data_IF_202044850715
#
_entry.id   IF_202044850715
#
_cell.length_a   1.000
_cell.length_b   1.000
_cell.length_c   1.000
_cell.angle_alpha   90.00
_cell.angle_beta   90.00
_cell.angle_gamma   90.00
#
_symmetry.space_group_name_H-M   'P 1'
#
loop_
_entity.id
_entity.type
_entity.pdbx_description
1 polymer ?
#
# COMPACT_ATOMS: atom_id res chain seq x y z
N UNK A 1 -12.06 -1.85 -46.24
CA UNK A 1 -12.84 -1.43 -45.59
C UNK A 1 -14.26 -2.94 -45.02
N UNK A 2 -14.24 -3.25 -45.93
CA UNK A 2 -15.59 -4.18 -46.06
C UNK A 2 -14.42 -5.42 -45.42
N UNK A 3 -13.48 -5.99 -45.18
CA UNK A 3 -12.45 -7.17 -44.60
C UNK A 3 -12.98 -7.06 -43.07
N UNK A 4 -12.98 -5.77 -42.73
CA UNK A 4 -13.05 -5.19 -41.32
C UNK A 4 -14.22 -4.84 -40.67
N UNK A 5 -15.50 -5.06 -41.52
CA UNK A 5 -16.98 -5.63 -41.35
C UNK A 5 -17.34 -6.77 -40.86
N UNK A 6 -16.45 -7.66 -42.21
CA UNK A 6 -17.36 -9.12 -42.02
C UNK A 6 -16.36 -9.87 -40.91
N UNK A 7 -15.12 -9.63 -40.30
CA UNK A 7 -14.24 -9.83 -39.44
C UNK A 7 -15.52 -9.44 -38.09
N UNK A 8 -15.96 -8.21 -37.94
CA UNK A 8 -16.75 -7.66 -36.73
C UNK A 8 -18.08 -8.42 -36.95
N UNK A 9 -18.99 -8.90 -38.19
CA UNK A 9 -19.94 -9.61 -38.24
C UNK A 9 -19.77 -10.95 -37.93
N UNK A 10 -18.77 -11.38 -37.93
CA UNK A 10 -18.37 -13.31 -38.10
C UNK A 10 -18.10 -13.23 -35.83
N UNK A 11 -17.51 -12.11 -35.62
CA UNK A 11 -17.44 -11.47 -34.23
C UNK A 11 -18.22 -11.59 -33.30
N UNK A 12 -19.41 -10.80 -33.94
CA UNK A 12 -20.65 -10.92 -33.36
C UNK A 12 -21.56 -11.99 -33.50
N UNK A 13 -21.35 -13.11 -34.60
CA UNK A 13 -22.37 -14.01 -34.55
C UNK A 13 -22.11 -15.24 -33.91
N UNK A 14 -20.82 -15.20 -33.58
CA UNK A 14 -20.52 -15.81 -32.42
C UNK A 14 -20.48 -15.53 -30.12
N UNK A 15 -21.28 -14.37 -30.66
CA UNK A 15 -21.62 -13.74 -29.03
C UNK A 15 -22.08 -14.69 -28.30
N UNK A 16 -23.00 -16.32 -28.37
CA UNK A 16 -23.15 -17.14 -27.26
C UNK A 16 -21.47 -17.92 -27.25
N UNK A 17 -20.75 -17.71 -28.07
CA UNK A 17 -19.44 -18.22 -27.60
C UNK A 17 -18.53 -17.11 -26.33
N UNK A 18 -18.45 -15.78 -26.87
CA UNK A 18 -17.75 -15.17 -25.40
C UNK A 18 -18.55 -14.29 -24.73
N UNK A 19 -20.06 -14.02 -24.99
CA UNK A 19 -20.54 -13.31 -24.17
C UNK A 19 -20.86 -13.95 -22.99
N UNK A 20 -21.50 -15.29 -22.81
CA UNK A 20 -21.37 -16.33 -21.83
C UNK A 20 -20.12 -15.89 -20.69
N UNK A 21 -18.67 -16.31 -21.37
CA UNK A 21 -17.46 -16.28 -20.92
C UNK A 21 -17.41 -14.63 -19.85
N UNK A 22 -17.93 -13.76 -20.80
CA UNK A 22 -17.51 -11.97 -20.48
C UNK A 22 -18.40 -11.81 -19.29
N UNK A 23 -19.94 -12.51 -19.40
CA UNK A 23 -20.88 -12.19 -18.44
C UNK A 23 -20.79 -13.10 -17.01
N UNK A 24 -20.18 -14.50 -17.25
CA UNK A 24 -19.72 -15.07 -16.07
C UNK A 24 -18.39 -14.76 -15.43
N UNK A 25 -17.24 -13.84 -16.30
CA UNK A 25 -16.65 -13.28 -15.93
C UNK A 25 -16.77 -12.08 -15.31
N UNK A 26 -17.42 -10.78 -15.05
CA UNK A 26 -18.25 -9.87 -14.48
C UNK A 26 -19.05 -10.47 -13.67
N UNK A 27 -19.75 -11.19 -13.98
CA UNK A 27 -20.70 -12.16 -12.34
C UNK A 27 -19.36 -11.99 -11.39
N UNK A 28 -18.66 -13.33 -11.37
CA UNK A 28 -17.54 -13.50 -10.50
C UNK A 28 -16.76 -12.59 -10.27
N UNK A 29 -16.74 -11.50 -10.41
CA UNK A 29 -16.24 -10.20 -9.89
C UNK A 29 -16.95 -9.65 -9.17
N UNK A 30 -18.03 -9.09 -9.86
CA UNK A 30 -18.99 -8.32 -8.87
C UNK A 30 -19.90 -9.16 -7.49
N UNK A 31 -19.92 -10.34 -8.08
CA UNK A 31 -20.12 -11.43 -6.69
C UNK A 31 -19.61 -11.38 -5.33
N UNK A 32 -18.04 -11.68 -5.76
CA UNK A 32 -16.68 -11.56 -5.52
C UNK A 32 -16.76 -10.25 -4.11
N UNK A 33 -16.76 -9.17 -4.71
CA UNK A 33 -17.01 -7.81 -4.52
C UNK A 33 -18.31 -7.63 -3.35
N UNK A 34 -19.02 -7.68 -4.02
CA UNK A 34 -20.24 -8.21 -2.98
C UNK A 34 -20.25 -8.60 -1.59
N UNK A 35 -19.71 -9.53 -1.62
CA UNK A 35 -19.41 -10.96 -0.64
C UNK A 35 -18.22 -10.81 0.49
N UNK A 36 -17.38 -9.73 -0.15
CA UNK A 36 -16.11 -9.13 0.23
C UNK A 36 -16.61 -7.58 1.11
N UNK A 37 -17.22 -6.94 1.04
CA UNK A 37 -18.23 -6.01 1.06
C UNK A 37 -18.85 -6.39 1.88
N UNK A 38 -19.81 -7.22 2.24
CA UNK A 38 -20.80 -8.20 3.17
C UNK A 38 -19.72 -8.71 4.46
N UNK A 39 -18.62 -9.21 4.03
CA UNK A 39 -17.46 -9.83 5.04
C UNK A 39 -17.01 -8.69 5.80
N UNK A 40 -16.08 -7.45 5.09
CA UNK A 40 -15.94 -6.37 5.76
C UNK A 40 -16.94 -5.55 6.78
N UNK A 41 -18.34 -5.39 6.14
CA UNK A 41 -19.36 -4.62 7.12
C UNK A 41 -19.35 -5.39 8.24
N UNK A 42 -19.15 -6.74 8.87
CA UNK A 42 -19.52 -7.84 9.69
C UNK A 42 -18.21 -7.62 10.65
N UNK A 43 -17.39 -7.45 10.06
CA UNK A 43 -16.03 -6.98 11.30
C UNK A 43 -16.27 -5.71 12.22
N UNK A 44 -16.20 -5.64 13.40
CA UNK A 44 -16.17 -4.88 14.49
C UNK A 44 -15.18 -3.70 14.70
N UNK A 45 -14.98 -3.36 14.01
CA UNK A 45 -13.72 -1.93 13.83
C UNK A 45 -13.98 -1.16 15.42
N UNK A 46 -12.60 -1.12 15.81
CA UNK A 46 -12.39 -0.17 16.89
C UNK A 46 -11.08 1.03 16.64
N UNK A 47 -11.13 2.16 17.27
CA UNK A 47 -10.36 2.86 16.91
C UNK A 47 -9.48 3.88 18.21
N UNK A 48 -8.10 3.40 18.33
CA UNK A 48 -7.36 3.21 19.46
C UNK A 48 -6.57 4.37 19.27
N UNK A 49 -6.61 5.74 19.77
CA UNK A 49 -5.36 6.87 20.33
C UNK A 49 -4.69 6.55 21.14
N UNK A 50 -3.46 6.75 20.42
CA UNK A 50 -2.18 5.95 21.28
C UNK A 50 -0.91 7.67 21.18
N UNK A 51 -0.66 7.22 22.67
CA UNK A 51 -0.02 9.04 23.17
C UNK A 51 1.05 8.07 23.81
N UNK A 52 2.20 8.69 23.12
CA UNK A 52 3.62 8.09 23.25
C UNK A 52 3.95 9.25 24.31
N UNK A 53 5.14 9.07 25.40
CA UNK A 53 5.76 9.16 26.35
C UNK A 53 7.02 10.26 25.66
N UNK A 54 7.22 11.50 26.22
CA UNK A 54 8.33 12.34 25.78
C UNK A 54 10.16 11.52 26.19
N UNK A 55 9.88 11.08 26.93
CA UNK A 55 11.48 10.41 27.11
C UNK A 55 11.80 9.04 26.34
N UNK A 56 11.15 8.49 25.54
CA UNK A 56 11.56 7.13 24.98
C UNK A 56 12.25 7.31 23.28
N UNK A 57 13.67 7.42 23.90
CA UNK A 57 14.28 7.53 22.62
C UNK A 57 14.44 6.39 21.56
N UNK A 58 13.24 5.99 20.87
CA UNK A 58 13.28 4.86 20.06
C UNK A 58 13.24 5.30 19.10
N UNK A 59 14.37 4.32 17.95
CA UNK A 59 14.47 4.63 16.41
C UNK A 59 13.14 4.10 15.95
N UNK A 60 13.27 4.03 14.50
CA UNK A 60 11.87 4.07 13.51
C UNK A 60 11.92 2.37 13.52
N UNK A 61 13.26 1.34 14.08
CA UNK A 61 13.33 0.51 14.46
C UNK A 61 12.39 -0.49 15.32
N UNK A 62 11.98 0.38 16.18
CA UNK A 62 10.93 -0.10 17.27
C UNK A 62 9.60 -0.25 16.68
N UNK A 63 9.27 0.19 16.19
CA UNK A 63 8.27 -0.05 14.74
C UNK A 63 7.94 -0.84 13.52
N UNK A 64 9.00 -1.18 13.40
CA UNK A 64 9.17 -2.06 12.19
C UNK A 64 9.06 -3.42 13.46
N UNK A 65 9.76 -3.35 14.66
CA UNK A 65 9.46 -4.93 15.52
C UNK A 65 7.82 -4.90 15.69
N UNK A 66 6.82 -3.79 15.92
CA UNK A 66 5.67 -3.33 16.13
C UNK A 66 5.34 -4.41 14.41
N UNK A 67 4.84 -3.87 13.30
CA UNK A 67 5.10 -4.06 12.32
C UNK A 67 5.39 -5.77 12.11
N UNK A 68 6.48 -6.22 12.61
CA UNK A 68 6.46 -7.88 13.04
C UNK A 68 5.53 -8.74 13.33
N UNK A 69 5.02 -8.34 14.71
CA UNK A 69 4.32 -8.43 15.53
C UNK A 69 2.76 -8.47 14.65
N UNK A 70 2.22 -7.35 14.12
CA UNK A 70 1.12 -7.43 13.36
C UNK A 70 1.27 -8.34 11.68
N UNK A 71 2.46 -8.97 11.70
CA UNK A 71 2.26 -9.82 10.64
C UNK A 71 1.51 -10.95 10.92
N UNK A 72 1.91 -11.58 12.23
CA UNK A 72 1.08 -12.89 12.87
C UNK A 72 -0.03 -12.77 12.57
N UNK A 73 -1.09 -11.72 11.78
CA UNK A 73 -2.60 -11.93 11.43
C UNK A 73 -2.60 -12.41 9.35
N UNK A 74 -1.51 -12.44 9.56
CA UNK A 74 -1.25 -13.40 7.88
C UNK A 74 -2.28 -14.73 8.22
N UNK A 75 -3.22 -14.59 7.51
CA UNK A 75 -4.42 -16.25 7.51
C UNK A 75 -4.59 -16.75 5.55
N UNK A 76 -4.29 -17.63 5.49
CA UNK A 76 -4.36 -18.36 4.50
C UNK A 76 -6.01 -18.60 4.03
N UNK A 77 -5.77 -17.79 3.01
CA UNK A 77 -7.57 -17.92 2.00
C UNK A 77 -7.43 -19.33 1.24
N UNK A 78 -8.64 -19.88 1.85
CA UNK A 78 -8.79 -21.01 0.65
C UNK A 78 -10.02 -20.34 -0.60
N UNK A 79 -9.67 -20.86 -1.62
CA UNK A 79 -10.06 -20.85 -2.94
C UNK A 79 -11.73 -20.66 -2.40
N UNK A 80 -12.60 -21.85 -2.40
CA UNK A 80 -13.87 -22.11 -1.65
C UNK A 80 -14.27 -20.54 -0.93
N UNK A 81 -13.23 -20.41 0.73
CA UNK A 81 -13.55 -18.98 1.07
C UNK A 81 -13.46 -17.78 0.60
N UNK A 82 -12.96 -17.59 -0.32
CA UNK A 82 -12.22 -16.27 -0.86
C UNK A 82 -13.66 -15.83 -1.98
N UNK A 83 -14.39 -17.15 -2.42
CA UNK A 83 -15.27 -17.04 -3.91
C UNK A 83 -16.50 -17.28 -3.18
N UNK A 84 -17.32 -17.50 -2.52
CA UNK A 84 -18.26 -17.66 -1.70
C UNK A 84 -18.65 -17.10 -0.15
N UNK A 85 -17.67 -17.62 0.55
CA UNK A 85 -17.65 -17.26 1.65
C UNK A 85 -17.51 -15.54 1.86
N UNK A 86 -16.29 -14.76 0.68
CA UNK A 86 -16.05 -13.59 1.05
C UNK A 86 -14.86 -13.17 1.65
N UNK A 87 -14.50 -14.52 2.20
CA UNK A 87 -13.38 -13.96 3.55
C UNK A 87 -12.06 -13.20 3.03
N UNK A 88 -11.88 -11.87 3.62
CA UNK A 88 -10.77 -11.27 3.43
C UNK A 88 -9.85 -11.36 4.25
N UNK A 89 -8.35 -10.75 3.94
CA UNK A 89 -7.44 -10.56 4.77
C UNK A 89 -7.80 -9.53 5.69
N UNK A 90 -8.19 -9.32 6.58
CA UNK A 90 -8.05 -7.90 7.86
C UNK A 90 -7.33 -7.02 7.58
N UNK A 91 -7.10 -5.88 7.94
CA UNK A 91 -6.19 -5.15 7.78
C UNK A 91 -6.12 -3.87 8.83
N UNK A 92 -5.00 -3.49 9.24
CA UNK A 92 -4.65 -2.52 10.26
C UNK A 92 -4.73 -0.82 9.65
N UNK A 93 -5.18 0.13 10.33
CA UNK A 93 -5.20 1.59 9.61
C UNK A 93 -4.62 2.38 10.95
N UNK A 94 -3.35 2.71 9.95
CA UNK A 94 -2.31 3.57 11.15
C UNK A 94 -2.77 4.60 10.69
N UNK A 95 -2.63 5.58 11.52
CA UNK A 95 -2.90 6.96 11.22
C UNK A 95 -2.50 7.96 11.82
N UNK A 96 -2.09 9.30 11.04
CA UNK A 96 -1.43 10.32 11.20
C UNK A 96 -3.06 11.30 11.60
N UNK A 97 -2.99 12.56 12.49
CA UNK A 97 -3.79 13.33 12.37
C UNK A 97 -2.96 15.13 12.96
N UNK A 98 -3.20 15.88 12.01
CA UNK A 98 -3.08 17.31 12.36
C UNK A 98 -4.01 17.72 12.72
N UNK A 99 -4.90 18.03 13.67
CA UNK A 99 -6.26 19.11 13.97
C UNK A 99 -5.45 20.11 14.83
N UNK A 100 -5.70 21.29 14.08
CA UNK A 100 -5.81 22.72 14.44
C UNK A 100 -4.19 22.85 15.41
N UNK A 101 -3.15 22.52 14.28
CA UNK A 101 -1.83 22.50 14.91
C UNK A 101 -1.30 21.55 15.74
N UNK A 102 -2.53 20.34 16.51
CA UNK A 102 -1.78 18.88 17.25
C UNK A 102 -1.43 18.31 16.22
N UNK A 103 -0.75 17.14 16.68
CA UNK A 103 -0.99 16.01 16.29
C UNK A 103 -1.19 14.82 17.10
N UNK A 104 -2.04 13.94 16.49
CA UNK A 104 -2.49 12.88 17.11
C UNK A 104 -2.19 11.57 15.91
N UNK A 105 -2.32 9.90 17.12
CA UNK A 105 -2.01 9.27 16.68
C UNK A 105 -2.84 7.79 16.61
N UNK A 106 -3.58 7.33 15.58
CA UNK A 106 -4.41 6.52 15.76
C UNK A 106 -3.99 4.78 15.05
N UNK A 107 -4.65 3.77 15.75
CA UNK A 107 -4.68 2.76 15.19
C UNK A 107 -6.49 2.38 14.77
N UNK A 108 -6.64 1.91 14.04
CA UNK A 108 -7.92 1.38 13.70
C UNK A 108 -7.52 0.05 13.68
N UNK A 109 -8.88 -0.92 14.59
CA UNK A 109 -8.01 -2.64 13.69
C UNK A 109 -8.99 -3.35 14.25
N UNK A 110 -9.34 -4.39 13.92
CA UNK A 110 -10.34 -5.58 13.82
C UNK A 110 -10.64 -5.54 15.75
N UNK A 111 -11.79 -5.58 16.19
CA UNK A 111 -12.16 -5.75 17.91
C UNK A 111 -11.01 -6.89 18.59
N UNK A 112 -11.26 -7.92 18.21
CA UNK A 112 -10.47 -9.29 18.06
C UNK A 112 -9.06 -9.50 18.22
N UNK A 113 -8.07 -8.29 17.27
CA UNK A 113 -6.90 -7.85 17.28
C UNK A 113 -6.87 -7.01 18.25
N UNK A 114 -7.17 -6.07 18.87
CA UNK A 114 -7.20 -5.05 20.18
C UNK A 114 -6.05 -5.40 20.87
N UNK A 115 -6.21 -6.71 21.66
CA UNK A 115 -5.01 -6.84 22.55
C UNK A 115 -3.29 -6.96 21.74
N UNK A 116 -3.57 -7.61 20.34
CA UNK A 116 -2.11 -8.09 19.69
C UNK A 116 -1.82 -6.29 20.07
N UNK A 117 -2.61 -5.73 19.05
CA UNK A 117 -2.23 -4.29 19.12
C UNK A 117 -1.91 -3.61 20.11
N UNK A 118 -2.45 -3.61 21.29
CA UNK A 118 -1.71 -3.19 22.55
C UNK A 118 -0.78 -3.68 23.19
N UNK A 119 -0.37 -4.73 22.72
CA UNK A 119 0.58 -5.75 23.68
C UNK A 119 2.20 -5.30 22.42
N UNK A 120 1.91 -4.90 21.25
CA UNK A 120 2.59 -4.76 20.43
C UNK A 120 3.40 -3.48 20.72
N UNK A 121 2.24 -2.49 20.79
CA UNK A 121 2.80 -0.88 21.16
C UNK A 121 3.60 -0.74 22.67
N UNK A 122 3.22 -1.41 23.67
CA UNK A 122 3.40 -1.96 25.00
C UNK A 122 4.82 -2.01 25.37
N UNK A 123 5.12 -3.39 24.16
CA UNK A 123 6.08 -3.88 24.26
C UNK A 123 7.74 -3.21 23.56
N UNK A 124 7.34 -2.08 22.82
CA UNK A 124 8.25 -1.14 22.37
C UNK A 124 8.09 0.21 23.37
N UNK A 125 6.53 0.79 23.57
CA UNK A 125 6.54 2.09 24.39
C UNK A 125 6.14 1.80 25.43
N UNK A 126 6.39 1.14 26.68
CA UNK A 126 6.17 0.82 27.98
C UNK A 126 4.88 1.90 28.64
N UNK A 127 5.36 3.12 28.55
CA UNK A 127 4.69 4.40 29.01
C UNK A 127 3.42 5.02 27.92
N UNK A 128 3.41 4.10 27.01
CA UNK A 128 2.63 4.74 26.40
C UNK A 128 0.96 4.71 26.75
N UNK A 129 0.66 5.35 26.34
CA UNK A 129 -1.55 5.57 26.78
C UNK A 129 -2.23 5.14 25.84
N UNK A 130 -3.20 4.33 25.49
CA UNK A 130 -4.20 3.70 24.77
C UNK A 130 -5.40 4.04 25.33
N UNK A 131 -6.35 4.70 24.52
CA UNK A 131 -7.68 4.27 24.58
C UNK A 131 -8.36 4.44 23.40
N UNK A 132 -9.58 3.82 23.78
CA UNK A 132 -10.64 3.60 22.52
C UNK A 132 -11.37 5.08 22.43
N UNK A 133 -11.60 5.12 21.09
CA UNK A 133 -11.90 6.87 20.77
C UNK A 133 -12.74 6.36 19.91
N UNK A 134 -13.54 8.01 19.43
CA UNK A 134 -14.79 7.97 18.24
C UNK A 134 -13.98 8.37 17.55
N UNK A 135 -14.41 8.25 15.80
CA UNK A 135 -13.62 8.67 14.91
C UNK A 135 -13.89 9.68 14.41
N UNK A 136 -12.24 10.43 14.64
CA UNK A 136 -12.00 11.90 14.73
C UNK A 136 -12.76 12.62 13.46
N UNK A 137 -12.21 11.96 12.26
CA UNK A 137 -12.59 12.36 10.38
C UNK A 137 -14.32 12.36 10.80
N UNK A 138 -15.12 11.62 11.41
CA UNK A 138 -16.72 11.55 10.99
C UNK A 138 -16.99 12.59 11.05
N UNK A 139 -17.03 13.70 12.02
CA UNK A 139 -17.78 14.48 12.31
C UNK A 139 -17.38 15.65 11.04
N UNK A 140 -16.09 16.05 10.87
CA UNK A 140 -15.84 16.80 9.73
C UNK A 140 -16.05 16.15 8.23
N UNK A 141 -16.36 14.92 7.66
CA UNK A 141 -17.18 14.03 6.59
C UNK A 141 -18.39 14.66 6.42
N UNK A 142 -19.13 15.06 7.06
CA UNK A 142 -20.35 15.24 6.77
C UNK A 142 -20.41 16.22 6.40
N UNK A 143 -19.57 17.13 6.55
CA UNK A 143 -19.78 18.94 6.21
C UNK A 143 -19.04 19.01 4.74
N UNK A 144 -18.78 17.88 4.34
CA UNK A 144 -17.64 18.06 2.97
C UNK A 144 -17.86 17.13 1.96
N UNK A 145 -17.83 17.86 0.43
CA UNK A 145 -17.85 19.14 0.17
C UNK A 145 -19.18 20.04 0.77
N UNK A 146 -18.80 21.13 1.00
CA UNK A 146 -20.01 22.11 0.85
C UNK A 146 -19.06 23.90 0.96
N UNK A 147 -20.64 24.43 1.15
CA UNK A 147 -20.32 25.72 0.69
C UNK A 147 -18.97 26.37 2.22
N UNK A 148 -19.10 25.62 3.26
CA UNK A 148 -17.76 26.80 4.31
C UNK A 148 -17.17 25.62 4.53
N UNK A 149 -16.82 24.22 3.90
CA UNK A 149 -15.83 23.48 4.23
C UNK A 149 -15.04 22.97 2.43
N UNK A 150 -13.52 22.40 2.48
CA UNK A 150 -13.10 21.93 1.56
C UNK A 150 -12.18 21.07 1.81
N UNK A 151 -12.05 19.92 0.60
CA UNK A 151 -11.34 18.71 0.77
C UNK A 151 -10.43 18.60 -0.47
N UNK A 152 -9.42 18.53 -0.53
CA UNK A 152 -8.61 17.75 -1.54
C UNK A 152 -7.67 17.04 -0.69
N UNK A 153 -7.63 15.59 -1.64
CA UNK A 153 -7.29 14.15 -1.06
C UNK A 153 -6.64 13.68 -2.01
N UNK A 154 -5.08 13.15 -1.65
CA UNK A 154 -4.43 12.21 -2.82
C UNK A 154 -4.39 10.98 -2.05
N UNK A 155 -3.92 9.70 -2.90
CA UNK A 155 -3.75 8.48 -2.59
C UNK A 155 -2.52 8.48 -3.26
N UNK A 156 -1.28 7.80 -2.42
CA UNK A 156 -0.34 7.42 -3.24
C UNK A 156 -0.06 5.92 -3.57
N UNK A 157 0.72 6.09 -4.86
CA UNK A 157 1.22 4.88 -5.63
C UNK A 157 2.49 4.89 -5.63
N UNK A 158 3.13 3.76 -6.15
CA UNK A 158 4.69 3.93 -6.29
C UNK A 158 5.36 4.22 -7.62
N UNK A 159 6.31 4.66 -8.31
CA UNK A 159 6.67 5.12 -8.81
C UNK A 159 6.79 3.93 -10.34
N UNK A 160 7.80 3.09 -9.40
CA UNK A 160 8.11 1.99 -9.99
C UNK A 160 7.78 0.28 -9.71
N UNK A 161 7.93 -0.61 -9.99
CA UNK A 161 7.20 -1.80 -9.92
C UNK A 161 7.55 -2.10 -8.03
N UNK A 162 6.54 -2.92 -7.44
CA UNK A 162 6.36 -3.14 -6.22
C UNK A 162 7.57 -3.67 -5.23
N UNK A 163 8.56 -4.35 -6.22
CA UNK A 163 9.75 -5.46 -6.16
C UNK A 163 11.39 -4.15 -6.22
N UNK A 164 11.16 -3.05 -6.39
CA UNK A 164 12.18 -1.96 -5.89
C UNK A 164 11.99 -1.56 -4.21
N UNK A 165 12.61 -1.59 -4.21
CA UNK A 165 12.67 -0.28 -2.48
C UNK A 165 12.45 1.15 -2.51
N UNK A 166 12.28 1.42 -1.59
CA UNK A 166 12.00 2.99 -1.06
C UNK A 166 13.77 3.32 -0.38
N UNK A 167 13.74 4.53 -0.16
CA UNK A 167 14.47 4.78 1.15
C UNK A 167 14.33 5.00 2.48
N UNK A 168 15.20 3.53 3.01
CA UNK A 168 14.73 3.55 4.41
C UNK A 168 15.12 4.34 5.53
N UNK A 169 15.39 3.72 6.58
CA UNK A 169 15.76 4.40 7.73
C UNK A 169 17.21 4.53 8.29
N UNK A 170 17.71 3.36 8.54
CA UNK A 170 19.32 3.10 8.21
C UNK A 170 20.06 4.01 6.92
N UNK A 171 19.43 4.56 6.37
CA UNK A 171 19.67 5.74 5.28
C UNK A 171 19.51 6.73 5.29
N UNK A 172 19.49 7.18 7.10
CA UNK A 172 18.75 8.36 7.48
C UNK A 172 19.66 8.30 9.05
N UNK A 173 19.76 7.21 9.52
CA UNK A 173 20.79 7.27 10.98
C UNK A 173 22.02 7.35 10.75
N UNK A 174 22.51 8.57 10.99
CA UNK A 174 24.01 8.56 11.01
C UNK A 174 24.79 8.77 12.40
N UNK A 175 25.94 8.18 12.30
CA UNK A 175 27.10 7.19 13.51
C UNK A 175 26.72 8.21 14.81
N UNK A 176 26.47 9.40 14.37
CA UNK A 176 26.42 10.43 16.00
C UNK A 176 24.79 11.08 15.70
N UNK A 177 24.43 10.47 17.63
CA UNK A 177 23.25 10.47 17.68
C UNK A 177 22.70 12.01 17.76
N UNK A 178 23.34 13.15 17.82
CA UNK A 178 22.60 14.89 17.87
C UNK A 178 22.90 14.97 16.29
N UNK A 179 23.16 13.96 14.88
CA UNK A 179 23.09 13.80 14.03
C UNK A 179 22.13 13.61 13.44
N UNK A 180 20.97 12.66 14.14
CA UNK A 180 20.03 11.48 13.46
C UNK A 180 18.89 12.33 13.20
N UNK A 181 18.69 12.62 12.28
CA UNK A 181 17.53 13.19 11.48
C UNK A 181 16.69 12.10 11.29
N UNK A 182 15.72 12.66 12.17
CA UNK A 182 13.78 11.84 12.24
C UNK A 182 13.53 11.31 10.64
N UNK A 183 12.74 10.22 9.91
CA UNK A 183 12.64 10.62 8.07
C UNK A 183 11.12 10.93 8.34
N UNK A 184 10.36 10.99 9.88
CA UNK A 184 8.98 11.91 9.39
C UNK A 184 9.20 13.27 10.06
N UNK A 185 10.22 14.10 10.60
CA UNK A 185 10.25 15.32 11.03
C UNK A 185 9.62 16.47 10.42
N UNK A 186 10.15 16.34 9.00
CA UNK A 186 9.73 17.17 8.10
C UNK A 186 8.01 17.21 7.84
N UNK A 187 7.23 15.95 7.79
CA UNK A 187 6.28 15.82 8.08
C UNK A 187 5.44 15.95 9.42
N UNK A 188 5.72 15.87 10.43
CA UNK A 188 5.09 16.26 11.47
C UNK A 188 5.23 17.92 11.48
N UNK A 189 6.22 18.96 11.38
CA UNK A 189 6.64 20.51 11.68
C UNK A 189 5.33 20.82 10.28
N UNK A 190 5.01 20.43 9.32
CA UNK A 190 3.80 20.67 8.29
C UNK A 190 2.59 20.24 9.03
N UNK A 191 2.56 19.77 9.90
CA UNK A 191 1.05 19.39 10.84
C UNK A 191 1.13 20.69 12.10
N UNK A 192 2.35 20.52 13.02
CA UNK A 192 2.25 21.37 13.85
C UNK A 192 2.02 23.30 13.38
N UNK A 193 2.07 23.18 12.43
CA UNK A 193 2.18 24.72 11.76
C UNK A 193 0.47 24.94 11.07
N UNK A 194 -0.17 23.43 11.45
CA UNK A 194 -1.80 24.12 10.77
C UNK A 194 -2.55 25.21 11.46
N UNK A 195 -3.57 25.99 10.86
CA UNK A 195 -4.04 27.05 11.18
C UNK A 195 -5.15 26.58 12.24
N UNK A 196 -5.99 27.01 13.24
CA UNK A 196 -7.21 26.83 13.20
C UNK A 196 -8.14 26.36 11.93
N UNK A 197 -8.94 25.37 12.36
CA UNK A 197 -10.18 25.01 11.38
C UNK A 197 -8.85 24.45 10.07
N UNK A 198 -8.34 24.21 9.87
CA UNK A 198 -6.83 23.63 9.11
C UNK A 198 -6.57 21.93 9.81
N UNK A 199 -7.41 21.05 8.87
CA UNK A 199 -6.60 19.69 9.25
C UNK A 199 -6.47 18.71 8.62
N UNK A 200 -5.22 18.20 8.79
CA UNK A 200 -4.41 17.11 7.78
C UNK A 200 -3.88 16.00 8.03
N UNK A 201 -5.04 14.76 7.49
CA UNK A 201 -5.21 13.57 7.51
C UNK A 201 -3.99 12.91 7.25
N UNK A 202 -3.70 11.36 7.68
CA UNK A 202 -2.71 10.71 7.03
C UNK A 202 -3.31 9.04 7.35
N UNK A 203 -3.25 8.24 6.30
CA UNK A 203 -4.20 7.26 6.81
C UNK A 203 -3.15 6.21 5.81
N UNK A 204 -2.82 5.08 6.39
CA UNK A 204 -1.62 3.74 6.53
C UNK A 204 -2.57 2.91 6.27
N UNK A 205 -2.90 2.54 5.69
CA UNK A 205 -3.64 1.19 5.38
C UNK A 205 -2.82 -0.13 4.76
N UNK A 206 -2.55 -1.17 6.07
CA UNK A 206 -2.02 -1.87 5.45
C UNK A 206 -2.12 -3.48 5.93
N UNK A 207 -1.90 -4.74 5.73
CA UNK A 207 -2.14 -5.74 5.99
C UNK A 207 -1.19 -7.01 5.63
N UNK A 208 -0.73 -7.97 6.23
CA UNK A 208 0.00 -8.99 5.62
C UNK A 208 0.07 -9.08 4.43
N UNK A 209 1.13 -9.36 3.18
CA UNK A 209 1.03 -10.08 2.31
C UNK A 209 0.21 -11.18 2.51
N UNK A 210 -0.70 -11.63 1.22
CA UNK A 210 -0.73 -13.78 1.49
C UNK A 210 0.17 -14.17 0.96
N UNK A 211 0.51 -15.38 0.52
CA UNK A 211 1.29 -16.31 0.64
C UNK A 211 1.52 -16.44 -1.08
N UNK A 212 0.38 -16.40 -1.91
CA UNK A 212 0.49 -16.40 -2.86
C UNK A 212 1.02 -15.13 -3.54
N UNK A 213 0.40 -13.78 -2.89
CA UNK A 213 1.37 -12.57 -3.67
C UNK A 213 2.40 -12.49 -3.27
N UNK A 214 3.08 -13.35 -2.36
CA UNK A 214 4.45 -12.90 -1.58
C UNK A 214 5.15 -13.71 -2.76
N UNK A 215 5.37 -15.33 -3.20
CA UNK A 215 5.61 -15.62 -4.08
C UNK A 215 6.13 -14.97 -5.31
N UNK A 216 4.62 -14.66 -5.92
CA UNK A 216 5.02 -13.78 -7.12
C UNK A 216 5.63 -12.32 -6.90
N UNK A 217 5.60 -11.60 -5.83
CA UNK A 217 6.79 -10.79 -5.92
C UNK A 217 8.05 -11.26 -5.37
N UNK A 218 8.40 -12.32 -5.08
CA UNK A 218 9.88 -12.66 -5.32
C UNK A 218 10.04 -13.51 -6.46
N UNK A 219 9.20 -13.98 -6.78
CA UNK A 219 9.76 -14.41 -8.21
C UNK A 219 9.47 -13.43 -9.29
N UNK A 220 9.02 -12.30 -9.19
CA UNK A 220 9.16 -11.01 -10.05
C UNK A 220 10.35 -10.11 -10.05
N UNK A 221 10.98 -10.00 -8.71
CA UNK A 221 12.35 -9.67 -8.31
C UNK A 221 13.65 -10.59 -8.56
N UNK A 222 13.43 -11.95 -8.84
CA UNK A 222 14.02 -12.75 -9.31
C UNK A 222 14.57 -12.81 -10.42
N UNK A 223 13.46 -12.54 -10.65
CA UNK A 223 13.54 -12.31 -13.18
C UNK A 223 14.04 -10.64 -13.38
N UNK A 224 13.87 -10.09 -12.34
CA UNK A 224 14.80 -8.76 -12.52
C UNK A 224 16.29 -8.86 -12.18
N UNK A 225 16.66 -9.06 -11.12
CA UNK A 225 18.41 -9.71 -10.67
C UNK A 225 18.47 -10.47 -12.02
N UNK A 226 17.66 -11.41 -12.52
CA UNK A 226 18.45 -12.80 -13.20
C UNK A 226 18.49 -12.10 -15.15
N UNK A 227 17.72 -10.79 -15.00
CA UNK A 227 17.70 -10.17 -16.25
C UNK A 227 19.05 -9.20 -16.45
N UNK A 228 19.30 -8.63 -15.05
CA UNK A 228 20.42 -7.77 -14.81
C UNK A 228 21.65 -8.60 -14.66
N UNK A 229 21.94 -9.68 -14.63
CA UNK A 229 22.79 -10.21 -14.81
C UNK A 229 22.82 -11.01 -16.44
N UNK A 230 21.81 -10.88 -17.11
CA UNK A 230 22.25 -11.14 -18.48
C UNK A 230 21.57 -12.69 -18.30
N UNK A 231 21.21 -13.41 -17.14
CA UNK A 231 20.64 -14.47 -16.74
C UNK A 231 18.79 -14.65 -17.80
N UNK A 232 18.77 -14.85 -18.88
CA UNK A 232 17.35 -15.10 -19.44
C UNK A 232 16.70 -16.17 -18.72
N UNK A 233 16.24 -15.94 -17.74
CA UNK A 233 15.09 -17.24 -17.22
C UNK A 233 14.36 -17.77 -18.26
N UNK A 234 14.73 -18.74 -18.95
CA UNK A 234 13.51 -19.83 -19.70
C UNK A 234 12.01 -19.83 -18.71
N UNK A 235 11.07 -19.13 -19.73
CA UNK A 235 9.89 -18.58 -18.92
C UNK A 235 9.04 -20.11 -18.72
N UNK A 236 9.17 -19.95 -17.48
CA UNK A 236 8.47 -21.50 -16.44
C UNK A 236 6.97 -21.53 -17.94
N UNK A 237 7.42 -22.79 -18.14
CA UNK A 237 6.22 -23.74 -18.90
C UNK A 237 5.46 -24.02 -18.12
N UNK A 238 4.18 -22.81 -17.81
CA UNK A 238 3.43 -22.98 -16.89
C UNK A 238 2.16 -24.31 -17.71
N UNK A 239 1.69 -24.64 -16.85
CA UNK A 239 0.84 -26.46 -17.46
C UNK A 239 0.55 -26.70 -19.04
N UNK A 240 0.11 -25.27 -19.42
CA UNK A 240 -0.12 -25.05 -20.75
C UNK A 240 0.94 -24.28 -22.23
N UNK A 241 2.19 -24.72 -21.23
CA UNK A 241 3.23 -23.90 -21.98
C UNK A 241 4.04 -25.23 -23.18
N UNK A 242 3.30 -26.51 -23.08
CA UNK A 242 4.06 -27.71 -23.71
C UNK A 242 3.02 -27.74 -25.04
N UNK A 243 1.68 -26.82 -25.23
CA UNK A 243 0.99 -27.33 -26.23
C UNK A 243 0.90 -26.44 -27.34
N UNK A 244 1.99 -25.68 -27.14
CA UNK A 244 2.42 -24.60 -28.55
C UNK A 244 3.54 -24.69 -28.99
N UNK A 245 4.46 -24.96 -29.10
CA UNK A 245 5.72 -25.47 -29.92
C UNK A 245 4.92 -26.46 -30.59
N UNK A 246 5.57 -27.69 -29.90
CA UNK A 246 5.60 -29.15 -30.79
C UNK A 246 4.05 -29.47 -31.45
N UNK A 247 2.97 -28.98 -31.04
CA UNK A 247 1.59 -29.29 -31.63
C UNK A 247 1.84 -28.69 -32.70
N UNK A 248 2.25 -27.39 -32.49
CA UNK A 248 2.05 -26.42 -33.75
C UNK A 248 2.84 -26.63 -35.18
N UNK A 249 4.18 -27.19 -34.55
CA UNK A 249 5.13 -27.97 -35.57
C UNK A 249 4.74 -29.34 -36.14
N UNK A 250 3.75 -30.24 -35.10
CA UNK A 250 3.26 -31.29 -35.36
C UNK A 250 1.97 -30.87 -36.86
N UNK A 251 1.65 -29.84 -36.47
CA UNK A 251 0.43 -29.52 -37.52
C UNK A 251 0.49 -29.13 -38.90
N UNK A 252 1.63 -28.07 -38.53
CA UNK A 252 2.72 -27.37 -39.71
C UNK A 252 3.72 -28.30 -40.70
N UNK A 253 3.94 -29.51 -39.76
CA UNK A 253 4.19 -30.97 -40.85
C UNK A 253 3.56 -31.63 -41.21
N UNK A 254 2.34 -31.82 -40.34
CA UNK A 254 1.13 -32.60 -40.84
C UNK A 254 0.43 -31.73 -42.31
N UNK A 255 0.40 -30.84 -42.46
CA UNK A 255 -0.37 -29.68 -43.37
C UNK A 255 0.57 -30.03 -44.59
N UNK A 256 2.53 -30.05 -44.44
CA UNK A 256 3.63 -30.48 -45.20
C UNK A 256 3.35 -31.20 -45.75
N UNK A 257 2.95 -32.70 -44.94
CA UNK A 257 3.84 -34.05 -45.36
C UNK A 257 2.90 -35.10 -46.73
N UNK A 258 1.51 -33.76 -47.20
CA UNK A 258 1.16 -34.19 -48.27
C UNK A 258 2.19 -34.22 -49.21
N UNK A 259 3.01 -33.36 -49.56
CA UNK A 259 4.00 -32.98 -50.22
C UNK A 259 5.80 -33.27 -50.19
N UNK A 260 6.25 -33.30 -48.76
CA UNK A 260 7.44 -33.40 -48.44
C UNK A 260 7.66 -34.30 -47.17
N UNK A 261 8.78 -34.79 -47.10
CA UNK A 261 9.03 -35.99 -45.88
C UNK A 261 9.27 -35.00 -44.72
N UNK A 262 9.02 -35.37 -43.83
CA UNK A 262 8.91 -34.22 -42.37
C UNK A 262 10.59 -34.78 -42.01
N UNK A 263 11.61 -33.40 -41.92
CA UNK A 263 12.61 -33.34 -41.34
C UNK A 263 12.68 -33.03 -39.67
N UNK A 264 13.28 -33.13 -38.58
CA UNK A 264 12.51 -32.73 -37.40
C UNK A 264 14.16 -32.14 -37.13
N UNK A 265 14.17 -31.11 -37.04
CA UNK A 265 15.13 -30.44 -36.21
C UNK A 265 15.86 -30.64 -35.00
N UNK A 266 17.13 -31.06 -35.71
CA UNK A 266 18.23 -31.67 -33.86
C UNK A 266 18.22 -30.39 -33.38
N UNK A 267 17.77 -30.65 -32.19
CA UNK A 267 17.54 -29.60 -31.09
C UNK A 267 19.41 -29.61 -31.06
N UNK A 268 19.79 -28.52 -31.43
CA UNK A 268 21.51 -27.73 -31.34
C UNK A 268 21.15 -27.41 -29.76
N UNK A 269 21.79 -28.07 -28.98
CA UNK A 269 21.84 -27.78 -27.12
C UNK A 269 23.20 -26.30 -27.43
N UNK A 270 22.34 -25.21 -27.01
CA UNK A 270 23.30 -23.87 -27.23
C UNK A 270 23.98 -23.72 -26.00
N UNK A 271 25.25 -24.94 -25.79
CA UNK A 271 25.70 -23.99 -25.38
C UNK A 271 26.37 -22.47 -25.02
N UNK A 272 25.28 -21.73 -24.68
CA UNK A 272 25.54 -20.44 -24.14
C UNK A 272 26.30 -20.72 -22.94
N UNK A 273 27.83 -20.08 -23.08
CA UNK A 273 28.58 -20.05 -22.11
C UNK A 273 28.19 -18.87 -21.37
N UNK A 274 27.67 -18.94 -20.35
CA UNK A 274 27.27 -17.75 -18.92
C UNK A 274 28.34 -16.51 -19.04
N UNK A 275 28.14 -16.16 -19.95
CA UNK A 275 29.11 -14.58 -19.38
C UNK A 275 28.34 -14.00 -18.42
N UNK A 276 28.87 -14.22 -16.80
CA UNK A 276 28.54 -13.67 -16.15
C UNK A 276 28.83 -11.80 -16.71
N UNK A 277 27.90 -11.15 -16.98
CA UNK A 277 28.10 -9.72 -16.91
C UNK A 277 28.33 -9.12 -15.32
N UNK A 278 29.60 -8.62 -15.50
CA UNK A 278 29.58 -7.77 -14.04
C UNK A 278 28.92 -6.65 -14.00
N UNK A 279 27.78 -6.39 -13.33
CA UNK A 279 27.08 -5.73 -12.87
C UNK A 279 27.92 -4.38 -12.66
N UNK A 280 27.61 -3.15 -13.41
CA UNK A 280 27.76 -1.97 -12.64
C UNK A 280 27.31 -1.72 -11.64
N UNK A 281 28.49 -0.75 -10.98
CA UNK A 281 28.41 -0.06 -9.47
C UNK A 281 26.83 0.15 -9.25
N UNK A 282 26.33 0.65 -9.95
CA UNK A 282 24.64 1.19 -9.95
C UNK A 282 23.70 0.04 -9.83
N UNK A 283 23.78 -1.09 -10.72
CA UNK A 283 22.75 -1.96 -11.16
C UNK A 283 22.84 -3.02 -9.93
N UNK A 284 24.30 -3.01 -9.29
CA UNK A 284 24.95 -3.83 -7.73
C UNK A 284 24.10 -3.49 -6.51
N UNK A 285 23.61 -2.16 -6.10
CA UNK A 285 22.98 -1.41 -5.46
C UNK A 285 21.24 -1.81 -5.58
N UNK A 286 21.06 -1.61 -6.82
CA UNK A 286 19.70 -1.78 -7.55
C UNK A 286 19.49 -3.83 -6.77
N UNK A 287 20.08 -4.12 -7.02
CA UNK A 287 20.18 -5.89 -7.01
C UNK A 287 19.50 -6.10 -5.41
N UNK A 288 20.72 -5.34 -4.34
CA UNK A 288 21.23 -5.65 -3.35
C UNK A 288 19.56 -5.06 -2.52
N UNK A 289 19.29 -3.94 -3.18
CA UNK A 289 18.06 -3.37 -2.62
C UNK A 289 16.95 -4.01 -2.49
N UNK A 290 16.72 -4.92 -4.13
CA UNK A 290 15.49 -5.35 -4.54
C UNK A 290 15.60 -6.53 -3.31
N UNK A 291 17.02 -7.75 -3.18
CA UNK A 291 17.23 -8.57 -2.20
C UNK A 291 16.69 -8.41 -0.88
N UNK A 292 17.28 -7.14 -0.04
CA UNK A 292 16.90 -6.60 0.96
C UNK A 292 15.51 -6.38 1.45
N UNK A 293 14.91 -5.67 0.28
CA UNK A 293 13.26 -5.94 0.54
C UNK A 293 12.43 -6.93 0.81
N UNK A 294 12.98 -7.82 -0.42
CA UNK A 294 11.64 -9.41 -0.42
C UNK A 294 12.63 -10.08 0.40
N UNK A 295 13.64 -10.04 1.40
CA UNK A 295 13.82 -11.11 2.73
C UNK A 295 13.02 -10.58 4.01
N UNK A 296 12.61 -9.40 3.70
CA UNK A 296 11.99 -8.50 5.05
C UNK A 296 10.53 -9.17 4.77
N UNK A 297 9.42 -9.12 5.97
CA UNK A 297 8.24 -8.95 5.92
C UNK A 297 7.35 -8.09 5.10
N UNK A 298 6.65 -8.51 4.28
CA UNK A 298 5.89 -8.08 3.36
C UNK A 298 4.77 -7.03 3.76
N UNK A 299 4.24 -6.27 3.28
CA UNK A 299 2.31 -6.07 3.68
C UNK A 299 2.32 -5.33 2.74
N UNK A 300 1.07 -5.84 1.83
CA UNK A 300 0.26 -5.00 1.56
C UNK A 300 -0.21 -3.73 2.00
N UNK A 301 -0.13 -2.43 1.53
CA UNK A 301 0.10 -0.99 1.91
C UNK A 301 -1.19 0.11 0.72
N UNK A 302 -1.80 0.56 1.62
CA UNK A 302 -2.07 2.22 0.47
C UNK A 302 -1.87 3.74 1.32
N UNK A 303 -1.76 4.10 1.35
CA UNK A 303 -1.17 5.89 1.91
C UNK A 303 -2.31 6.59 0.92
N UNK A 304 -2.88 7.39 1.95
CA UNK A 304 -3.44 8.49 1.66
C UNK A 304 -3.62 9.53 2.54
N UNK A 305 -3.80 10.74 1.83
CA UNK A 305 -3.81 12.30 2.35
C UNK A 305 -5.01 12.92 2.49
N UNK A 306 -5.52 13.48 3.51
CA UNK A 306 -6.92 14.05 3.63
C UNK A 306 -6.37 15.47 4.16
N UNK A 307 -6.64 16.64 3.12
CA UNK A 307 -6.70 18.10 3.61
C UNK A 307 -7.97 18.51 3.57
N UNK A 308 -8.52 18.62 4.67
CA UNK A 308 -9.73 19.46 5.45
C UNK A 308 -9.47 20.87 5.96
N UNK A 309 -10.15 22.05 5.25
CA UNK A 309 -10.49 22.81 5.61
C UNK A 309 -11.59 24.00 5.87
N UNK A 310 -11.50 24.98 6.60
CA UNK A 310 -12.55 25.85 5.87
C UNK A 310 -12.37 26.53 4.51
N UNK A 311 -13.17 26.70 3.61
CA UNK A 311 -13.64 27.31 2.86
C UNK A 311 -12.37 28.64 2.44
N UNK A 312 -12.29 29.61 3.54
CA UNK A 312 -11.70 30.64 3.36
C UNK A 312 -10.03 30.92 4.09
N UNK A 313 -9.96 29.44 4.76
CA UNK A 313 -8.65 29.47 4.95
C UNK A 313 -8.04 28.25 3.96
N UNK A 314 -8.40 27.47 3.34
CA UNK A 314 -7.85 26.17 2.66
C UNK A 314 -7.13 26.45 1.74
N UNK A 315 -5.48 25.82 1.65
CA UNK A 315 -4.43 26.20 0.42
C UNK A 315 -4.42 25.40 0.30
N UNK A 316 -4.38 24.93 -1.02
CA UNK A 316 -3.96 23.14 -1.71
C UNK A 316 -2.35 23.46 -1.46
N UNK A 317 -1.35 24.29 -1.39
CA UNK A 317 -0.02 24.40 -1.06
C UNK A 317 0.44 23.23 -0.23
N UNK A 318 -0.90 23.24 1.08
CA UNK A 318 -0.50 22.22 2.13
C UNK A 318 -0.48 20.60 1.90
N UNK A 319 -1.07 20.20 0.39
CA UNK A 319 -1.10 19.21 0.02
C UNK A 319 0.24 18.84 -0.78
N UNK A 320 1.02 20.23 -1.51
CA UNK A 320 1.97 19.93 -2.13
C UNK A 320 3.20 20.16 -1.03
N UNK A 321 3.00 20.68 0.30
CA UNK A 321 4.27 20.35 1.36
C UNK A 321 4.30 19.34 1.72
N UNK A 322 3.13 18.40 1.60
CA UNK A 322 3.00 17.04 2.50
C UNK A 322 3.53 15.76 1.32
N UNK A 323 2.95 16.45 -0.29
CA UNK A 323 3.83 15.86 -0.89
C UNK A 323 5.26 15.23 -1.48
N UNK A 324 5.47 16.95 -0.91
CA UNK A 324 7.09 16.94 -0.47
C UNK A 324 7.82 16.51 0.20
N UNK A 325 7.37 16.63 1.38
CA UNK A 325 8.04 15.35 2.61
C UNK A 325 8.06 14.25 2.12
N UNK A 326 7.15 13.95 1.51
CA UNK A 326 7.21 12.34 0.93
C UNK A 326 7.82 12.17 -0.13
N UNK A 327 8.45 12.98 -0.97
CA UNK A 327 9.71 12.55 -1.91
C UNK A 327 11.30 12.73 -0.92
N UNK A 328 11.51 12.33 0.31
CA UNK A 328 12.53 12.27 0.76
C UNK A 328 12.39 10.86 0.90
N UNK A 329 11.81 9.81 0.58
CA UNK A 329 11.69 8.38 0.57
C UNK A 329 12.04 7.87 -0.25
N UNK A 330 12.15 8.78 -1.83
CA UNK A 330 11.99 8.50 -2.85
C UNK A 330 13.98 8.40 -2.91
N UNK A 331 13.83 7.67 -4.11
CA UNK A 331 15.30 7.07 -4.45
C UNK A 331 15.66 6.99 -6.64
N UNK A 332 16.58 7.83 -6.60
CA UNK A 332 16.41 8.48 -8.48
C UNK A 332 16.98 7.01 -8.82
N UNK A 333 17.63 5.86 -8.41
CA UNK A 333 17.68 4.63 -8.91
C UNK A 333 17.04 3.43 -8.76
N UNK A 334 15.91 3.45 -7.68
CA UNK A 334 15.13 2.59 -7.27
C UNK A 334 13.19 3.10 -7.05
N UNK A 335 12.56 3.00 -6.41
CA UNK A 335 11.29 3.02 -6.19
C UNK A 335 11.08 4.53 -5.56
N UNK A 336 9.81 5.54 -5.76
CA UNK A 336 9.41 6.44 -4.69
C UNK A 336 7.54 6.82 -4.97
N UNK A 337 7.43 7.32 -4.48
CA UNK A 337 6.16 7.96 -4.01
C UNK A 337 5.65 8.54 -5.16
N UNK A 338 4.90 8.80 -5.72
CA UNK A 338 3.84 9.85 -6.65
C UNK A 338 2.23 9.53 -6.57
N UNK A 339 1.45 10.26 -6.89
CA UNK A 339 -0.04 10.43 -6.52
C UNK A 339 -0.64 9.83 -7.74
N UNK A 340 -1.83 9.36 -7.21
CA UNK A 340 -2.66 8.49 -7.72
C UNK A 340 -3.83 10.10 -8.96
N UNK A 341 -3.43 9.85 -9.88
CA UNK A 341 -4.81 11.12 -10.33
C UNK A 341 -5.78 10.57 -10.76
N UNK A 342 -5.95 9.25 -10.85
CA UNK A 342 -7.54 8.53 -11.39
C UNK A 342 -8.60 8.14 -9.92
N UNK A 343 -8.19 8.93 -8.85
CA UNK A 343 -8.88 8.50 -7.71
C UNK A 343 -8.65 10.09 -6.51
N UNK A 344 -7.45 10.89 -6.87
CA UNK A 344 -7.76 12.22 -6.44
C UNK A 344 -8.45 12.55 -6.41
N UNK A 345 -9.02 13.98 -5.29
CA UNK A 345 -10.09 14.86 -5.77
C UNK A 345 -9.88 15.44 -6.74
N UNK A 346 -8.60 16.12 -7.26
CA UNK A 346 -8.25 17.20 -8.65
C UNK A 346 -8.97 16.31 -9.79
N UNK A 347 -10.18 17.01 -10.84
CA UNK A 347 -10.78 16.53 -11.97
C UNK A 347 -9.99 17.41 -12.93
N UNK A 348 -8.62 16.94 -13.74
CA UNK A 348 -8.52 17.41 -15.10
C UNK A 348 -9.16 16.93 -16.37
N UNK A 349 -10.33 17.77 -16.59
CA UNK A 349 -11.48 17.02 -17.48
C UNK A 349 -11.67 18.68 -18.50
N UNK A 350 -12.00 18.80 -19.45
CA UNK A 350 -12.48 19.64 -20.90
C UNK A 350 -14.00 20.05 -20.28
N UNK A 351 -15.00 18.81 -19.99
CA UNK A 351 -16.18 18.86 -19.41
C UNK A 351 -16.68 19.01 -18.03
N UNK A 352 -17.78 19.48 -17.90
CA UNK A 352 -18.15 19.15 -16.14
C UNK A 352 -17.31 19.14 -15.46
N UNK A 353 -15.89 19.92 -15.41
CA UNK A 353 -15.19 19.89 -14.13
C UNK A 353 -15.73 19.83 -12.57
N UNK A 354 -16.22 21.03 -12.49
CA UNK A 354 -16.85 21.36 -11.42
C UNK A 354 -17.76 20.01 -10.87
N UNK A 355 -18.56 19.55 -11.52
CA UNK A 355 -19.81 18.14 -11.07
C UNK A 355 -18.78 17.09 -10.58
N UNK A 356 -17.88 16.86 -12.20
CA UNK A 356 -16.61 15.96 -11.54
C UNK A 356 -15.67 15.78 -10.57
N UNK A 357 -15.18 17.02 -10.10
CA UNK A 357 -14.84 17.22 -8.66
C UNK A 357 -15.65 16.96 -7.87
N UNK A 358 -16.72 17.41 -7.44
CA UNK A 358 -17.84 17.49 -6.12
C UNK A 358 -17.70 15.66 -6.09
N UNK A 359 -17.63 15.21 -7.09
CA UNK A 359 -18.23 13.96 -6.99
C UNK A 359 -16.89 13.17 -7.06
N UNK A 360 -15.50 13.19 -6.90
CA UNK A 360 -14.24 12.89 -6.88
C UNK A 360 -14.38 12.95 -5.26
N UNK A 361 -14.56 14.07 -4.65
CA UNK A 361 -14.52 14.69 -3.13
C UNK A 361 -15.11 13.99 -2.38
N UNK A 362 -16.18 13.79 -2.42
CA UNK A 362 -17.78 12.43 -2.00
C UNK A 362 -16.97 10.95 -1.74
N UNK A 363 -16.32 10.78 -3.67
CA UNK A 363 -16.12 9.39 -3.18
C UNK A 363 -14.60 9.12 -2.66
N UNK A 364 -14.09 9.98 -2.51
CA UNK A 364 -12.61 10.15 -1.48
C UNK A 364 -13.10 10.02 -0.04
N UNK A 365 -13.75 10.60 0.40
CA UNK A 365 -14.47 11.27 1.89
C UNK A 365 -14.55 9.82 2.12
N UNK A 366 -15.52 9.60 1.22
CA UNK A 366 -16.40 8.14 1.45
C UNK A 366 -14.96 6.96 2.27
N UNK A 367 -14.03 6.99 1.34
CA UNK A 367 -13.17 6.27 1.23
C UNK A 367 -12.37 6.30 2.26
N UNK A 368 -11.85 7.37 2.21
CA UNK A 368 -11.27 7.68 3.90
C UNK A 368 -11.96 7.27 5.22
N UNK A 369 -12.85 7.93 5.23
CA UNK A 369 -13.80 7.60 6.83
C UNK A 369 -14.34 6.27 7.08
N UNK A 370 -14.39 5.24 5.85
CA UNK A 370 -14.73 3.85 6.04
C UNK A 370 -13.36 3.10 5.83
N UNK A 371 -11.98 3.91 5.98
CA UNK A 371 -11.06 3.29 6.02
C UNK A 371 -10.75 2.43 5.01
N UNK A 372 -11.41 2.33 3.81
CA UNK A 372 -11.91 0.97 2.57
C UNK A 372 -10.64 0.40 1.85
N UNK A 373 -10.49 -0.27 1.70
CA UNK A 373 -9.34 -1.06 1.36
C UNK A 373 -9.35 -0.58 -0.43
N UNK A 374 -8.18 0.11 -0.74
CA UNK A 374 -8.61 -0.01 -2.72
C UNK A 374 -8.71 -0.49 -3.49
N UNK A 375 -9.85 -0.58 -4.34
CA UNK A 375 -10.00 -1.16 -5.21
C UNK A 375 -9.91 -0.87 -6.76
N UNK A 376 -9.72 -2.30 -6.94
CA UNK A 376 -9.19 -1.82 -8.62
C UNK A 376 -10.58 -1.54 -9.67
N UNK A 377 -10.70 -1.20 -10.60
CA UNK A 377 -9.53 -0.74 -11.71
C UNK A 377 -8.89 0.66 -10.92
N UNK A 378 -9.13 1.52 -10.31
CA UNK A 378 -8.71 3.00 -10.08
C UNK A 378 -7.97 3.07 -8.76
N UNK A 379 -8.25 2.30 -7.84
CA UNK A 379 -7.48 2.34 -6.67
C UNK A 379 -6.13 1.03 -6.33
N UNK A 380 -4.95 1.40 -6.69
CA UNK A 380 -3.80 1.31 -6.28
C UNK A 380 -3.40 0.74 -5.09
N UNK A 381 -3.15 -0.55 -4.67
CA UNK A 381 -2.11 -0.70 -3.56
C UNK A 381 -0.78 -1.39 -4.12
N UNK A 382 -0.13 -1.53 -2.99
CA UNK A 382 1.35 -1.68 -3.45
C UNK A 382 1.91 -2.12 -2.41
N UNK A 383 3.29 -2.78 -2.78
CA UNK A 383 4.09 -3.64 -1.66
C UNK A 383 4.99 -3.16 -1.03
N UNK A 384 4.87 -2.96 0.67
CA UNK A 384 6.53 -2.41 1.04
C UNK A 384 6.62 -3.33 2.39
N UNK A 385 8.16 -3.42 2.63
CA UNK A 385 8.29 -4.41 4.18
C UNK A 385 8.05 -3.46 5.20
N UNK A 386 8.74 -4.43 6.16
CA UNK A 386 8.22 -3.65 7.37
C UNK A 386 8.95 -2.68 7.87
N UNK A 387 10.71 -2.66 6.94
CA UNK A 387 11.01 -1.40 7.68
C UNK A 387 10.95 -0.17 6.58
N UNK A 388 10.43 -0.41 5.52
CA UNK A 388 9.56 1.06 4.29
C UNK A 388 8.67 1.06 5.23
N UNK A 389 7.98 0.37 5.51
CA UNK A 389 6.80 0.99 7.05
C UNK A 389 7.01 1.77 7.56
N UNK A 390 7.95 1.04 8.57
CA UNK A 390 8.43 1.65 9.67
C UNK A 390 9.05 3.18 9.86
N UNK A 391 9.56 3.09 7.90
CA UNK A 391 10.45 4.49 7.59
C UNK A 391 9.37 5.72 7.53
N UNK A 392 8.17 5.26 6.77
CA UNK A 392 6.97 6.17 6.33
C UNK A 392 6.19 6.35 7.88
N UNK A 393 6.34 5.09 8.41
CA UNK A 393 5.12 5.68 9.72
C UNK A 393 6.27 5.01 11.28
N UNK A 394 6.45 5.99 12.03
CA UNK A 394 6.61 5.48 13.07
C UNK A 394 6.49 7.00 14.37
N UNK A 395 6.55 6.40 15.12
CA UNK A 395 6.53 7.70 16.46
C UNK A 395 7.65 8.61 17.06
N UNK A 396 7.92 9.83 16.70
CA UNK A 396 9.07 10.27 16.78
C UNK A 396 9.78 10.25 17.83
N UNK A 397 11.16 10.37 17.50
CA UNK A 397 12.13 9.93 18.66
C UNK A 397 12.30 11.14 19.60
N UNK A 398 12.12 12.20 19.36
CA UNK A 398 12.09 13.52 20.22
C UNK A 398 11.48 14.54 19.00
N UNK A 399 10.26 15.03 20.03
CA UNK A 399 9.30 15.99 19.64
C UNK A 399 10.32 17.11 18.84
N UNK A 400 9.97 17.71 17.86
CA UNK A 400 10.62 18.92 17.04
C UNK A 400 9.34 19.64 17.89
N UNK A 401 10.18 20.85 18.32
CA UNK A 401 9.73 21.48 19.45
C UNK A 401 8.28 22.31 18.73
N UNK A 402 7.52 21.70 18.69
CA UNK A 402 6.07 21.73 18.04
C UNK A 402 5.15 22.18 19.55
N UNK A 403 4.69 23.69 20.05
CA UNK A 403 4.24 23.39 21.05
C UNK A 403 2.90 22.37 21.18
N UNK A 404 2.37 21.85 20.58
CA UNK A 404 0.53 21.48 20.19
C UNK A 404 0.63 20.48 20.65
N UNK A 405 1.31 19.21 20.81
CA UNK A 405 1.39 17.95 21.19
C UNK A 405 0.75 17.78 21.95
N UNK A 406 -0.17 17.29 22.43
CA UNK A 406 -0.96 17.21 23.97
C UNK A 406 -0.42 15.32 24.30
N UNK A 407 0.27 16.02 25.65
CA UNK A 407 1.34 14.83 26.15
C UNK A 407 0.92 14.01 27.28
N UNK A 408 1.27 13.39 27.80
CA UNK A 408 0.78 12.50 29.10
C UNK A 408 1.99 13.53 30.00
N UNK A 409 1.82 14.28 31.07
CA UNK A 409 2.77 15.05 31.66
C UNK A 409 3.82 14.12 32.64
N UNK A 410 3.40 13.05 33.13
CA UNK A 410 3.63 12.42 34.23
C UNK A 410 3.24 10.97 33.69
N UNK A 411 4.24 9.95 34.05
CA UNK A 411 3.42 8.49 34.11
C UNK A 411 2.89 8.30 35.33
N UNK A 412 1.67 7.72 34.94
CA UNK A 412 0.62 7.78 36.56
C UNK A 412 1.61 6.73 37.67
N UNK A 413 2.26 7.27 39.07
CA UNK A 413 2.90 6.44 39.83
C UNK A 413 1.99 5.31 39.95
N UNK A 414 2.82 3.83 39.44
CA UNK A 414 1.92 3.09 40.37
C UNK A 414 1.80 3.24 41.95
N UNK A 415 1.04 2.91 42.04
CA UNK A 415 0.43 3.39 43.88
C UNK A 415 1.86 1.80 44.37
N UNK A 416 2.60 3.04 45.61
CA UNK A 416 3.23 1.88 46.18
C UNK A 416 2.60 0.38 47.03
N UNK A 417 2.86 -0.75 46.62
CA UNK A 417 2.91 -1.98 47.05
C UNK A 417 2.61 -2.16 48.45
N UNK A 418 2.84 -0.90 49.59
CA UNK A 418 2.55 -1.07 50.95
C UNK A 418 1.34 0.00 51.20
N UNK A 419 0.65 0.32 50.83
CA UNK A 419 -0.76 0.75 51.34
C UNK A 419 -1.84 -0.17 51.70
N UNK A 420 -1.91 0.10 52.96
CA UNK A 420 -2.96 -0.92 54.08
C UNK A 420 -4.28 -0.57 53.25
N UNK A 421 -4.77 -1.30 52.82
CA UNK A 421 -6.37 -1.35 52.34
C UNK A 421 -6.84 -1.28 54.04
N UNK A 422 -7.59 -0.18 54.55
CA UNK A 422 -8.21 0.99 55.68
C UNK A 422 -9.57 0.25 55.08
#
# INVERSE_FOLDING_TARGET
MDILYQIIGVFLSLWWLWLPVALFSAFIELWTKYLKAKAVKKINWILLEVKVPRDVQRTPKSMEQIFAGLHGVQTKIKFWDKYWKGKVQEWFSLEIAGIDGGVYFFVRTPEQYRNLVEAQIYAQYPGAEIHETLDYAGPLASKVPSKNFDIAGVELVLARDDFYPLRTYPQFEEKEEERRVDPIAAFLEILSKLKPSENIFVQYIVKPLSFDEEKKIKEAAQAQIDKMHGRRKEAKKGFFGNFSGEAAEFMLNLAKGAFVFPEWAERKSDEKAEKQLTLSPGEKLVAEGVEAKVSKLLFKSSIRFAYIARSDVFNKANIAAVLGAFKQFNTVNMNGFKPNSDVGTSADYPFFKKRREYLKKKNFIERFIKRKWPSKPKGKDFTLNAEELATVYHYPLVVVKAPTLRHVESKKAEPPVSLPVG
#
